data_IF_221984048096
#
_entry.id   IF_221984048096
#
_cell.length_a   1.000
_cell.length_b   1.000
_cell.length_c   1.000
_cell.angle_alpha   90.00
_cell.angle_beta   90.00
_cell.angle_gamma   90.00
#
_symmetry.space_group_name_H-M   'P 1'
#
loop_
_entity.id
_entity.type
_entity.pdbx_description
1 polymer ?
#
# COMPACT_ATOMS: atom_id res chain seq x y z
N UNK A 1 -61.29 -8.34 17.57
CA UNK A 1 -61.66 -8.90 18.79
C UNK A 1 -61.10 -9.80 18.33
N UNK A 2 -59.79 -10.64 19.62
CA UNK A 2 -58.97 -11.64 19.88
C UNK A 2 -59.72 -12.48 20.93
N UNK A 3 -59.89 -13.27 21.06
CA UNK A 3 -60.25 -14.10 21.89
C UNK A 3 -59.55 -15.49 22.80
N UNK A 4 -59.01 -15.48 23.80
CA UNK A 4 -58.14 -16.18 24.53
C UNK A 4 -59.02 -16.78 25.71
N UNK A 5 -58.86 -18.57 25.50
CA UNK A 5 -59.17 -18.89 26.74
C UNK A 5 -60.72 -19.06 27.19
N UNK A 6 -61.92 -19.27 26.11
CA UNK A 6 -63.27 -18.92 26.29
C UNK A 6 -63.85 -17.75 27.39
N UNK A 7 -63.22 -17.36 27.76
CA UNK A 7 -63.13 -15.84 28.55
C UNK A 7 -63.81 -14.80 27.54
N UNK A 8 -64.65 -14.23 27.55
CA UNK A 8 -65.15 -13.32 26.61
C UNK A 8 -64.38 -11.72 26.86
N UNK A 9 -63.14 -11.89 27.22
CA UNK A 9 -62.48 -10.80 27.07
C UNK A 9 -62.18 -10.14 26.25
N UNK A 10 -62.90 -8.59 26.13
CA UNK A 10 -62.32 -7.99 24.76
C UNK A 10 -61.24 -7.13 25.29
N UNK A 11 -59.94 -7.23 24.96
CA UNK A 11 -58.67 -7.40 25.02
C UNK A 11 -58.07 -5.87 23.71
N UNK A 12 -58.12 -4.57 23.88
CA UNK A 12 -57.70 -3.69 22.88
C UNK A 12 -56.41 -3.83 22.74
N UNK A 13 -56.34 -3.92 21.01
CA UNK A 13 -55.25 -4.10 20.24
C UNK A 13 -53.92 -3.17 20.80
N UNK A 14 -52.66 -3.36 20.54
CA UNK A 14 -52.00 -2.36 20.56
C UNK A 14 -51.59 -1.91 19.47
N UNK A 15 -51.25 -0.36 19.40
CA UNK A 15 -51.21 0.46 18.28
C UNK A 15 -49.88 0.88 17.71
N UNK A 16 -49.51 1.08 19.31
CA UNK A 16 -47.19 1.12 18.68
C UNK A 16 -46.56 0.00 19.89
N UNK A 17 -45.46 0.06 19.61
CA UNK A 17 -44.22 -0.39 20.64
C UNK A 17 -44.61 0.62 22.13
N UNK A 18 -44.47 -0.21 23.17
CA UNK A 18 -44.61 0.70 24.43
C UNK A 18 -45.91 0.45 25.01
N UNK A 19 -46.99 -0.04 24.12
CA UNK A 19 -48.38 0.22 24.28
C UNK A 19 -48.50 -1.17 25.41
N UNK A 20 -49.57 -1.09 26.18
CA UNK A 20 -49.47 -1.80 27.50
C UNK A 20 -49.97 -3.11 26.71
N UNK A 21 -49.90 -4.36 27.07
CA UNK A 21 -50.15 -5.64 26.98
C UNK A 21 -50.31 -6.52 27.91
N UNK A 22 -51.26 -8.06 27.90
CA UNK A 22 -50.87 -8.67 28.65
C UNK A 22 -50.47 -10.24 27.70
N UNK A 23 -51.09 -10.37 26.45
CA UNK A 23 -50.62 -11.60 25.85
C UNK A 23 -49.91 -11.07 24.39
N UNK A 24 -48.58 -11.58 23.79
CA UNK A 24 -48.22 -11.10 22.62
C UNK A 24 -49.53 -11.19 21.33
N UNK A 25 -50.81 -11.53 20.95
CA UNK A 25 -51.78 -11.42 20.42
C UNK A 25 -52.55 -9.71 20.11
N UNK A 26 -52.38 -9.04 21.30
CA UNK A 26 -52.36 -7.51 21.24
C UNK A 26 -51.61 -6.65 20.28
N UNK A 27 -50.30 -6.57 20.34
CA UNK A 27 -49.08 -6.54 19.74
C UNK A 27 -48.94 -6.93 18.12
N UNK A 28 -48.75 -8.36 17.90
CA UNK A 28 -49.26 -8.92 16.49
C UNK A 28 -49.81 -8.74 15.64
N UNK A 29 -51.33 -8.22 16.13
CA UNK A 29 -52.12 -7.59 14.91
C UNK A 29 -51.59 -6.50 14.38
N UNK A 30 -51.31 -5.07 14.63
CA UNK A 30 -50.89 -4.45 13.87
C UNK A 30 -49.05 -4.67 13.41
N UNK A 31 -48.61 -4.68 14.79
CA UNK A 31 -46.76 -4.46 14.46
C UNK A 31 -46.41 -5.43 13.96
N UNK A 32 -47.08 -7.20 13.75
CA UNK A 32 -46.52 -7.77 12.83
C UNK A 32 -46.20 -9.23 14.04
N UNK A 33 -46.35 -10.06 13.35
CA UNK A 33 -45.92 -11.42 14.47
C UNK A 33 -44.51 -11.52 15.20
N UNK A 34 -43.69 -10.59 14.37
CA UNK A 34 -42.34 -10.33 14.74
C UNK A 34 -42.25 -9.68 16.49
N UNK A 35 -43.82 -9.27 16.44
CA UNK A 35 -43.77 -8.18 17.93
C UNK A 35 -44.55 -9.18 19.66
N UNK A 36 -44.06 -8.68 20.49
CA UNK A 36 -44.35 -9.96 21.55
C UNK A 36 -44.68 -8.62 22.57
N UNK A 37 -45.36 -9.36 23.52
CA UNK A 37 -45.37 -8.94 25.16
C UNK A 37 -44.59 -9.12 26.11
N UNK A 38 -43.48 -7.85 26.37
CA UNK A 38 -42.30 -8.21 27.15
C UNK A 38 -43.13 -7.45 28.07
N UNK A 39 -42.80 -7.72 29.50
CA UNK A 39 -43.03 -6.49 30.94
C UNK A 39 -44.01 -5.89 30.71
N UNK A 40 -45.06 -6.28 30.34
CA UNK A 40 -46.62 -5.88 30.07
C UNK A 40 -46.43 -4.65 28.94
N UNK A 41 -45.29 -4.39 28.07
CA UNK A 41 -45.19 -3.55 27.01
C UNK A 41 -44.85 -4.14 25.80
N UNK A 42 -46.05 -3.91 24.88
CA UNK A 42 -45.06 -4.30 23.64
C UNK A 42 -44.22 -3.47 23.06
N UNK A 43 -43.08 -4.85 22.55
CA UNK A 43 -41.65 -5.11 21.71
C UNK A 43 -41.84 -5.57 20.59
N UNK A 44 -40.57 -5.09 20.13
CA UNK A 44 -40.03 -6.33 18.95
C UNK A 44 -39.49 -7.38 19.27
N UNK A 45 -39.52 -8.91 19.39
CA UNK A 45 -38.97 -10.20 19.45
C UNK A 45 -37.53 -10.18 19.25
N UNK A 46 -36.77 -10.73 19.66
CA UNK A 46 -35.39 -10.71 20.17
C UNK A 46 -34.91 -11.10 18.49
N UNK A 47 -33.73 -10.43 17.87
CA UNK A 47 -33.21 -10.41 16.57
C UNK A 47 -34.50 -9.85 15.47
N UNK A 48 -35.26 -8.97 15.98
CA UNK A 48 -35.96 -8.19 15.09
C UNK A 48 -35.82 -6.93 16.10
N UNK A 49 -35.73 -5.63 14.72
CA UNK A 49 -36.35 -4.31 14.84
C UNK A 49 -37.78 -3.64 14.64
N UNK A 50 -38.12 -2.21 14.81
CA UNK A 50 -39.23 -1.73 14.60
C UNK A 50 -38.64 -0.47 13.31
N UNK A 51 -39.72 -0.46 12.48
CA UNK A 51 -39.59 0.01 11.44
C UNK A 51 -40.71 1.23 11.32
N UNK A 52 -40.27 2.59 12.11
CA UNK A 52 -41.57 3.55 12.47
C UNK A 52 -42.21 4.03 11.10
N UNK A 53 -41.57 4.06 9.88
CA UNK A 53 -42.57 4.16 8.90
C UNK A 53 -43.75 3.34 8.34
N UNK A 54 -43.23 2.10 8.92
CA UNK A 54 -44.25 1.04 8.90
C UNK A 54 -45.13 0.52 9.20
N UNK A 55 -44.48 1.28 11.45
CA UNK A 55 -45.20 0.65 12.10
C UNK A 55 -45.24 -0.48 12.79
N UNK A 56 -44.40 -1.59 12.27
CA UNK A 56 -43.82 -2.77 12.29
C UNK A 56 -42.61 -3.28 12.50
N UNK A 57 -42.23 -4.48 13.42
CA UNK A 57 -41.17 -5.21 13.76
C UNK A 57 -41.11 -6.00 12.72
N UNK A 58 -39.72 -6.16 12.10
CA UNK A 58 -39.19 -6.96 10.95
C UNK A 58 -38.22 -7.88 11.72
N UNK A 59 -37.96 -8.92 11.01
CA UNK A 59 -36.77 -9.70 11.24
C UNK A 59 -35.34 -8.71 10.65
N UNK A 60 -34.38 -9.07 11.75
CA UNK A 60 -33.18 -8.16 11.19
C UNK A 60 -32.33 -8.28 10.62
N UNK A 61 -31.67 -8.13 9.43
CA UNK A 61 -30.55 -8.70 8.60
C UNK A 61 -29.72 -7.65 8.45
N UNK A 62 -28.35 -7.87 9.05
CA UNK A 62 -27.09 -6.95 8.81
C UNK A 62 -26.92 -7.21 7.35
N UNK A 63 -25.93 -5.61 7.00
CA UNK A 63 -24.77 -5.29 5.87
C UNK A 63 -24.29 -6.82 5.21
N UNK A 64 -24.79 -7.58 4.35
CA UNK A 64 -24.28 -8.51 3.50
C UNK A 64 -25.27 -9.64 4.07
N UNK A 65 -25.99 -9.54 5.03
CA UNK A 65 -27.31 -10.63 5.07
C UNK A 65 -28.06 -11.00 3.90
N UNK A 66 -29.33 -12.09 4.21
CA UNK A 66 -30.02 -12.39 2.96
C UNK A 66 -31.47 -11.39 3.85
N UNK A 67 -32.38 -11.49 2.74
CA UNK A 67 -33.36 -10.00 3.35
C UNK A 67 -33.95 -10.74 2.30
N UNK A 68 -35.87 -10.24 2.65
CA UNK A 68 -36.62 -10.82 1.76
C UNK A 68 -37.64 -9.37 1.15
N UNK A 69 -36.76 -8.31 2.51
CA UNK A 69 -37.21 -6.74 1.87
C UNK A 69 -36.37 -6.01 2.70
N UNK A 70 -36.55 -4.57 2.01
CA UNK A 70 -35.75 -3.44 2.31
C UNK A 70 -35.97 -3.64 4.06
N UNK A 71 -37.22 -3.17 4.65
CA UNK A 71 -37.06 -3.27 5.93
C UNK A 71 -36.40 -3.88 7.21
N UNK A 72 -36.35 -5.51 6.49
CA UNK A 72 -35.55 -6.57 7.05
C UNK A 72 -33.86 -5.92 7.32
N UNK A 73 -33.07 -4.92 6.42
CA UNK A 73 -31.78 -4.55 6.78
C UNK A 73 -32.15 -3.28 7.39
N UNK A 74 -31.31 -3.66 9.03
CA UNK A 74 -30.77 -2.78 9.58
C UNK A 74 -30.17 -1.36 9.46
N UNK A 75 -30.34 -0.32 9.74
CA UNK A 75 -29.61 0.94 9.78
C UNK A 75 -30.13 1.79 8.31
N UNK A 76 -29.85 3.03 8.47
CA UNK A 76 -29.89 4.44 7.27
C UNK A 76 -29.39 4.03 5.90
N UNK A 77 -30.32 4.34 5.01
CA UNK A 77 -29.44 4.30 3.63
C UNK A 77 -29.52 2.58 3.22
N UNK A 78 -30.04 1.83 3.87
CA UNK A 78 -30.12 0.44 3.23
C UNK A 78 -31.18 -0.15 2.26
N UNK A 79 -30.98 -1.21 1.79
CA UNK A 79 -32.11 -1.52 0.77
C UNK A 79 -31.48 -3.14 0.91
N UNK A 80 -32.71 -3.99 0.28
CA UNK A 80 -32.74 -5.17 0.20
C UNK A 80 -32.05 -4.99 -1.92
N UNK A 81 -31.36 -5.56 -1.90
CA UNK A 81 -30.69 -5.73 -3.57
C UNK A 81 -30.31 -7.42 -3.92
N UNK A 82 -30.74 -7.76 -4.53
CA UNK A 82 -30.64 -9.33 -4.79
C UNK A 82 -30.69 -10.57 -3.70
N UNK A 83 -31.49 -10.05 -2.71
CA UNK A 83 -31.66 -11.48 -1.42
C UNK A 83 -31.03 -10.72 -0.68
N UNK A 84 -30.23 -9.43 -0.94
CA UNK A 84 -28.97 -9.26 0.36
C UNK A 84 -28.95 -7.26 0.69
N UNK A 85 -28.64 -7.36 2.09
CA UNK A 85 -28.95 -6.09 2.18
C UNK A 85 -27.42 -5.52 2.13
N UNK A 86 -27.53 -4.14 1.34
CA UNK A 86 -26.37 -3.52 0.59
C UNK A 86 -26.86 -2.12 1.35
N UNK A 87 -25.77 -0.83 1.24
CA UNK A 87 -25.81 0.13 1.41
C UNK A 87 -26.47 0.88 -0.21
N UNK A 88 -27.09 2.06 -0.22
CA UNK A 88 -27.07 3.15 -0.98
C UNK A 88 -25.80 3.40 -2.05
N UNK A 89 -26.01 3.85 -3.60
CA UNK A 89 -24.61 4.54 -3.84
C UNK A 89 -23.63 5.61 -3.35
N UNK A 90 -22.38 5.49 -3.43
CA UNK A 90 -21.87 6.02 -2.87
C UNK A 90 -21.74 5.99 -1.28
N UNK A 91 -21.86 4.35 -0.71
CA UNK A 91 -21.58 4.31 0.17
C UNK A 91 -21.16 3.03 1.14
N UNK A 92 -20.25 2.34 2.03
CA UNK A 92 -20.15 1.23 2.24
C UNK A 92 -20.36 0.64 3.62
N UNK A 93 -20.38 -0.58 3.84
CA UNK A 93 -20.23 -0.97 5.46
C UNK A 93 -19.72 -0.99 6.10
N UNK A 94 -19.58 -0.70 7.44
CA UNK A 94 -19.11 -0.18 8.29
C UNK A 94 -18.47 -1.37 8.89
N UNK A 95 -17.50 -1.98 9.65
CA UNK A 95 -16.96 -3.06 10.34
C UNK A 95 -17.83 -3.77 11.21
N UNK A 96 -18.57 -3.34 11.40
CA UNK A 96 -19.88 -3.68 12.53
C UNK A 96 -21.23 -4.19 11.51
N UNK A 97 -21.02 -3.73 10.04
CA UNK A 97 -22.47 -4.43 9.19
C UNK A 97 -23.54 -3.93 9.52
N UNK A 98 -23.80 -2.68 10.59
CA UNK A 98 -24.39 -2.28 11.19
C UNK A 98 -25.07 -0.67 10.47
N UNK A 99 -24.40 -0.30 9.30
CA UNK A 99 -24.18 1.56 9.62
C UNK A 99 -23.60 1.34 7.76
N UNK A 100 -23.75 1.88 7.07
CA UNK A 100 -23.71 2.58 5.94
C UNK A 100 -22.94 3.57 6.10
N UNK A 101 -21.61 3.42 5.56
CA UNK A 101 -20.50 5.12 5.71
C UNK A 101 -20.61 5.68 4.35
N UNK A 102 -20.50 6.69 4.29
CA UNK A 102 -20.24 7.23 2.61
C UNK A 102 -18.89 7.09 2.10
N UNK A 103 -18.49 6.89 0.88
CA UNK A 103 -17.58 6.66 0.13
C UNK A 103 -16.47 7.68 0.33
N UNK A 104 -15.46 8.13 0.88
CA UNK A 104 -14.53 9.25 0.95
C UNK A 104 -13.32 8.42 0.11
N UNK A 105 -13.16 9.66 -0.84
CA UNK A 105 -11.24 8.73 -1.93
C UNK A 105 -10.29 9.83 -1.25
N UNK A 106 -9.20 9.61 -1.28
CA UNK A 106 -7.68 10.31 -1.51
C UNK A 106 -8.07 11.35 -1.83
N UNK A 107 -7.70 12.48 -0.47
CA UNK A 107 -7.38 13.78 -0.76
C UNK A 107 -9.00 14.38 -0.45
N UNK A 108 -10.23 13.93 0.03
CA UNK A 108 -11.49 14.24 0.36
C UNK A 108 -11.48 14.17 1.80
N UNK A 109 -12.66 15.08 1.94
CA UNK A 109 -12.34 15.18 3.82
C UNK A 109 -13.41 14.31 4.22
N UNK A 110 -12.82 14.31 5.57
CA UNK A 110 -13.13 12.77 6.22
C UNK A 110 -13.44 12.94 7.71
N UNK A 111 -14.43 12.21 8.28
CA UNK A 111 -14.40 12.11 9.57
C UNK A 111 -14.07 11.27 10.81
N UNK A 112 -13.32 9.99 10.12
CA UNK A 112 -13.52 8.71 10.33
C UNK A 112 -12.76 7.85 9.41
N UNK A 113 -11.49 7.02 9.82
CA UNK A 113 -11.23 6.07 9.09
C UNK A 113 -11.22 5.27 8.09
N UNK A 114 -12.73 4.33 8.30
CA UNK A 114 -13.34 3.64 8.12
C UNK A 114 -14.34 4.16 6.74
N UNK A 115 -14.24 5.80 6.78
CA UNK A 115 -14.64 6.08 5.48
C UNK A 115 -14.11 6.28 4.31
N UNK A 116 -12.64 6.48 4.36
CA UNK A 116 -11.90 6.37 3.50
C UNK A 116 -12.15 4.82 2.69
N UNK A 117 -12.22 4.54 1.58
CA UNK A 117 -12.46 3.15 0.85
C UNK A 117 -11.39 2.78 0.24
N UNK A 118 -10.34 3.66 -0.50
CA UNK A 118 -8.86 3.47 -0.62
C UNK A 118 -8.17 2.46 0.13
N UNK A 119 -7.79 1.41 -0.29
CA UNK A 119 -6.75 0.53 0.51
C UNK A 119 -5.70 0.62 1.26
N UNK A 120 -5.36 0.76 2.73
CA UNK A 120 -4.21 1.36 3.35
C UNK A 120 -4.59 2.82 3.51
N UNK A 121 -5.65 3.54 3.42
CA UNK A 121 -5.41 4.57 3.38
C UNK A 121 -6.55 5.15 5.18
N UNK A 122 -6.04 5.81 5.29
CA UNK A 122 -7.04 6.69 6.94
C UNK A 122 -7.44 8.14 6.97
N UNK A 123 -8.08 8.50 7.70
CA UNK A 123 -8.50 9.89 7.71
C UNK A 123 -7.55 10.46 8.90
N UNK A 124 -6.74 11.57 8.33
CA UNK A 124 -5.58 12.17 8.68
C UNK A 124 -5.86 13.63 8.59
N UNK A 125 -5.88 14.77 9.73
CA UNK A 125 -6.30 16.13 9.49
C UNK A 125 -7.33 16.70 8.31
N UNK A 126 -8.40 15.81 8.56
CA UNK A 126 -9.72 16.22 8.18
C UNK A 126 -9.97 15.57 6.81
N UNK A 127 -8.47 14.68 6.24
CA UNK A 127 -8.59 14.57 4.94
C UNK A 127 -7.95 13.05 4.38
N UNK A 128 -8.61 11.76 3.71
CA UNK A 128 -8.09 10.42 3.43
C UNK A 128 -6.72 10.78 2.78
N UNK A 129 -6.01 10.23 3.03
CA UNK A 129 -4.31 9.82 3.26
C UNK A 129 -4.12 8.32 3.20
N UNK A 130 -2.61 8.09 2.89
CA UNK A 130 -2.31 6.65 2.85
C UNK A 130 -1.35 6.34 4.50
N UNK A 131 -1.53 5.56 5.00
CA UNK A 131 -1.84 4.85 6.64
C UNK A 131 0.38 5.45 6.74
N UNK A 132 0.79 5.25 7.70
CA UNK A 132 2.59 5.13 7.79
C UNK A 132 2.77 3.82 7.28
N UNK A 133 3.71 3.70 6.36
CA UNK A 133 4.18 2.90 5.21
C UNK A 133 3.87 2.97 4.08
N UNK A 134 3.05 3.28 3.81
CA UNK A 134 2.53 3.71 2.09
C UNK A 134 2.59 4.99 2.11
N UNK A 135 2.52 4.86 0.44
CA UNK A 135 3.09 6.25 -0.31
C UNK A 135 1.56 6.44 -1.29
N UNK A 136 1.79 7.61 -1.72
CA UNK A 136 0.69 7.79 -3.11
C UNK A 136 1.09 7.33 -4.73
N UNK A 137 0.54 6.69 -5.11
CA UNK A 137 1.31 6.56 -6.60
C UNK A 137 1.06 7.90 -7.09
N UNK A 138 1.80 7.48 -8.70
CA UNK A 138 1.25 9.14 -9.55
C UNK A 138 0.09 9.01 -9.79
N UNK A 139 -0.82 8.59 -10.28
CA UNK A 139 -1.85 9.36 -10.38
C UNK A 139 -3.16 9.50 -9.03
N UNK A 140 -2.53 9.20 -8.12
CA UNK A 140 -3.13 9.63 -6.95
C UNK A 140 -3.96 9.15 -6.36
N UNK A 141 -4.18 8.19 -6.80
CA UNK A 141 -5.57 7.50 -6.26
C UNK A 141 -5.19 6.05 -5.32
N UNK A 142 -4.10 5.66 -5.15
CA UNK A 142 -3.22 4.37 -4.84
C UNK A 142 -2.81 4.87 -3.69
N UNK A 143 -2.12 3.53 -2.47
CA UNK A 143 -1.44 3.94 -1.83
C UNK A 143 -0.66 2.57 -2.10
N UNK A 144 0.32 2.77 -2.37
CA UNK A 144 1.52 1.84 -2.22
C UNK A 144 2.72 1.70 -1.57
N UNK A 145 2.55 -0.03 -1.07
CA UNK A 145 3.58 0.24 0.13
C UNK A 145 5.04 1.00 -0.18
N UNK A 146 5.85 1.33 0.78
CA UNK A 146 7.02 1.93 0.72
C UNK A 146 7.96 1.10 0.62
N UNK A 147 8.67 1.18 -0.55
CA UNK A 147 10.14 0.10 -0.75
C UNK A 147 11.50 0.72 -0.15
N UNK A 148 11.58 -0.06 1.12
CA UNK A 148 12.53 0.42 2.67
C UNK A 148 13.90 0.40 1.66
N UNK A 149 14.73 -0.41 0.68
CA UNK A 149 15.91 -0.65 0.13
C UNK A 149 15.88 -0.88 -0.98
N UNK A 150 16.69 -0.67 -1.88
CA UNK A 150 17.32 -1.49 -3.05
C UNK A 150 16.94 -3.16 -3.11
N UNK A 151 16.49 -3.61 -4.13
CA UNK A 151 15.68 -4.91 -4.69
C UNK A 151 14.53 -5.25 -4.17
N UNK A 152 14.38 -4.32 -2.96
CA UNK A 152 12.47 -4.38 -2.54
C UNK A 152 11.56 -4.17 -3.93
N UNK A 153 10.19 -5.22 -3.74
CA UNK A 153 9.71 -5.07 -4.49
C UNK A 153 8.78 -3.86 -4.95
N UNK A 154 8.57 -3.50 -5.91
CA UNK A 154 7.52 -1.87 -6.61
C UNK A 154 7.20 -2.01 -7.82
N UNK A 155 6.41 -1.38 -7.92
CA UNK A 155 5.42 -0.71 -9.30
C UNK A 155 5.69 0.22 -9.66
N UNK A 156 6.13 1.40 -8.86
CA UNK A 156 6.40 2.71 -9.45
C UNK A 156 8.10 3.10 -8.57
N UNK A 157 8.48 4.38 -9.24
CA UNK A 157 9.46 5.14 -8.89
C UNK A 157 9.57 5.36 -7.85
N UNK A 158 8.52 6.31 -7.34
CA UNK A 158 8.12 6.84 -6.11
C UNK A 158 8.30 6.43 -4.82
N UNK A 159 8.04 4.95 -4.84
CA UNK A 159 8.43 3.61 -3.34
C UNK A 159 9.97 3.57 -3.33
N UNK A 160 10.40 3.35 -4.48
CA UNK A 160 12.32 3.35 -4.13
C UNK A 160 12.80 5.07 -3.90
N UNK A 161 11.86 5.64 -4.18
CA UNK A 161 12.66 7.25 -3.74
C UNK A 161 12.24 7.87 -2.57
N UNK A 162 11.02 7.09 -2.35
CA UNK A 162 11.15 7.62 -0.59
C UNK A 162 12.25 7.47 0.27
N UNK A 163 13.04 5.90 0.24
CA UNK A 163 14.18 5.82 1.41
C UNK A 163 15.09 5.99 0.78
N UNK A 164 15.30 5.35 -0.18
CA UNK A 164 16.29 5.27 -1.46
C UNK A 164 16.64 6.70 -2.51
N UNK A 165 17.34 7.68 -2.06
CA UNK A 165 17.37 8.57 -3.25
C UNK A 165 18.23 7.83 -4.70
N UNK A 166 17.86 8.39 -5.50
CA UNK A 166 18.34 8.27 -6.72
C UNK A 166 17.92 6.41 -7.71
N UNK A 167 16.99 6.07 -6.80
CA UNK A 167 16.66 4.54 -7.05
C UNK A 167 15.42 5.10 -8.09
N UNK A 168 15.18 3.70 -8.80
CA UNK A 168 14.03 3.86 -9.38
C UNK A 168 13.36 2.01 -9.14
N UNK A 169 11.82 2.00 -9.56
CA UNK A 169 11.53 0.52 -10.03
C UNK A 169 11.99 0.02 -11.33
N UNK A 170 12.83 -0.72 -11.02
CA UNK A 170 13.50 -1.74 -12.98
C UNK A 170 12.32 -2.70 -12.52
N UNK A 171 11.39 -2.61 -13.80
CA UNK A 171 10.59 -4.14 -14.39
C UNK A 171 11.35 -5.05 -14.73
N UNK A 172 11.56 -6.65 -14.22
CA UNK A 172 12.40 -7.12 -15.33
C UNK A 172 11.34 -8.49 -15.31
N UNK A 173 11.33 -9.54 -16.00
CA UNK A 173 10.88 -10.85 -16.77
C UNK A 173 11.72 -11.71 -15.57
N UNK A 174 11.03 -12.39 -15.04
CA UNK A 174 11.53 -13.85 -14.41
C UNK A 174 11.76 -14.70 -14.86
N UNK A 175 11.83 -15.72 -14.78
CA UNK A 175 12.27 -16.99 -15.23
C UNK A 175 10.81 -18.08 -15.62
N UNK A 176 9.65 -17.80 -14.91
CA UNK A 176 8.65 -18.16 -15.22
C UNK A 176 7.51 -17.32 -16.27
N UNK A 177 8.09 -15.88 -16.36
CA UNK A 177 7.58 -15.08 -17.16
C UNK A 177 6.82 -14.12 -16.48
N UNK A 178 7.00 -13.99 -15.12
CA UNK A 178 6.18 -12.80 -14.42
C UNK A 178 7.08 -11.92 -14.45
N UNK A 179 6.43 -10.66 -14.88
CA UNK A 179 7.10 -9.18 -14.39
C UNK A 179 7.10 -8.95 -13.25
N UNK A 180 8.32 -8.46 -12.64
CA UNK A 180 8.14 -8.12 -11.49
C UNK A 180 9.42 -6.81 -11.22
N UNK A 181 8.81 -5.48 -10.76
CA UNK A 181 9.61 -4.22 -10.20
C UNK A 181 10.69 -4.73 -8.91
N UNK A 182 11.51 -4.44 -9.10
CA UNK A 182 12.61 -4.52 -7.83
C UNK A 182 13.03 -2.73 -8.27
N UNK A 183 13.22 -2.46 -6.81
CA UNK A 183 14.06 -1.17 -7.08
C UNK A 183 15.54 -1.21 -7.03
N UNK A 184 16.37 -0.16 -7.90
CA UNK A 184 17.64 -0.56 -8.40
C UNK A 184 17.36 0.96 -8.72
N UNK A 185 19.46 0.92 -8.67
CA UNK A 185 19.98 2.78 -8.92
C UNK A 185 19.10 3.13 -10.07
N UNK A 186 18.65 4.61 -10.26
CA UNK A 186 18.31 5.10 -11.71
C UNK A 186 19.63 4.76 -12.68
N UNK A 187 19.40 5.13 -13.79
CA UNK A 187 20.16 5.12 -14.88
C UNK A 187 21.29 6.52 -14.44
N UNK A 188 22.80 6.26 -14.81
CA UNK A 188 23.32 7.34 -14.23
C UNK A 188 24.25 7.28 -12.25
N UNK A 189 23.49 5.92 -12.26
CA UNK A 189 23.58 6.12 -10.98
C UNK A 189 24.54 4.69 -10.82
N UNK A 190 25.08 4.38 -9.67
CA UNK A 190 25.47 2.48 -8.97
C UNK A 190 25.03 2.69 -7.68
N UNK A 191 25.15 1.17 -7.56
CA UNK A 191 25.27 0.53 -5.87
C UNK A 191 26.82 0.68 -5.38
N UNK A 192 26.39 1.47 -4.39
CA UNK A 192 27.35 1.07 -3.13
C UNK A 192 26.30 0.73 -1.82
N UNK A 193 27.28 -0.22 -1.22
CA UNK A 193 26.59 -0.53 -0.12
C UNK A 193 24.74 -0.46 0.28
N UNK A 194 24.26 -0.68 -0.83
CA UNK A 194 23.01 -0.74 -1.24
C UNK A 194 22.36 0.69 -1.15
N UNK A 195 23.17 1.99 -1.30
CA UNK A 195 22.57 2.90 -1.85
C UNK A 195 22.95 3.48 -3.12
N UNK A 196 22.50 4.41 -3.67
CA UNK A 196 22.70 5.20 -4.92
C UNK A 196 23.98 6.32 -5.07
N UNK A 197 24.51 6.09 -5.63
CA UNK A 197 25.94 7.32 -5.85
C UNK A 197 26.22 7.88 -7.54
N UNK A 198 25.95 9.27 -7.91
CA UNK A 198 26.31 9.34 -9.38
C UNK A 198 27.72 8.38 -10.00
N UNK A 199 27.28 7.97 -10.94
CA UNK A 199 28.73 7.46 -11.80
C UNK A 199 28.95 8.75 -12.47
N UNK A 200 30.02 8.83 -12.11
CA UNK A 200 31.26 9.18 -12.59
C UNK A 200 32.62 8.07 -12.93
N UNK A 201 33.05 9.43 -14.43
CA UNK A 201 33.85 8.38 -14.86
C UNK A 201 35.76 9.22 -14.79
N UNK A 202 36.18 8.45 -15.02
CA UNK A 202 37.72 9.24 -14.93
C UNK A 202 37.80 10.80 -15.69
N UNK A 203 38.53 11.27 -14.92
CA UNK A 203 38.69 12.56 -15.22
C UNK A 203 37.41 13.50 -14.66
N UNK A 204 36.11 13.06 -14.86
CA UNK A 204 35.23 13.46 -14.52
C UNK A 204 35.28 14.20 -12.67
N UNK A 205 34.30 15.02 -12.66
CA UNK A 205 34.23 16.06 -11.24
C UNK A 205 33.39 14.86 -10.11
N UNK A 206 33.59 14.37 -8.83
CA UNK A 206 33.78 13.80 -8.18
C UNK A 206 33.31 14.41 -6.38
N UNK A 207 32.69 14.29 -5.95
CA UNK A 207 32.49 14.85 -4.34
C UNK A 207 32.98 14.00 -3.44
N UNK A 208 32.74 12.52 -3.46
CA UNK A 208 33.34 10.98 -2.53
C UNK A 208 33.52 10.62 -3.54
N UNK A 209 34.27 9.40 -2.85
CA UNK A 209 35.00 8.19 -3.50
C UNK A 209 33.98 6.91 -4.21
N UNK A 210 32.95 7.04 -3.76
CA UNK A 210 32.03 6.10 -4.15
C UNK A 210 31.40 7.01 -5.45
N UNK A 211 31.62 8.14 -5.97
CA UNK A 211 31.30 8.66 -7.36
C UNK A 211 32.38 8.13 -8.53
N UNK A 212 33.28 7.57 -8.09
CA UNK A 212 34.40 7.04 -8.87
C UNK A 212 33.99 5.65 -9.15
N UNK A 213 34.01 4.91 -8.07
CA UNK A 213 33.98 3.19 -7.83
C UNK A 213 33.00 2.52 -9.03
N UNK A 214 32.55 2.98 -9.64
CA UNK A 214 32.26 1.99 -10.86
C UNK A 214 33.68 1.41 -11.38
N UNK A 215 34.71 1.93 -11.11
CA UNK A 215 36.35 1.33 -11.59
C UNK A 215 36.39 0.91 -9.88
N UNK A 216 36.76 0.01 -9.52
CA UNK A 216 37.86 -0.23 -8.15
C UNK A 216 39.07 0.40 -8.31
N UNK A 217 39.48 0.65 -9.09
CA UNK A 217 41.12 1.38 -9.50
C UNK A 217 40.91 2.83 -9.48
N UNK A 218 39.56 3.23 -9.49
CA UNK A 218 39.51 4.81 -9.56
C UNK A 218 38.78 5.51 -7.92
N UNK A 219 39.27 6.96 -7.58
CA UNK A 219 38.98 7.31 -6.46
C UNK A 219 39.18 8.63 -6.19
N UNK A 220 38.46 9.30 -5.80
CA UNK A 220 38.03 10.89 -5.59
C UNK A 220 39.18 11.88 -5.20
N UNK A 221 40.16 12.39 -6.17
CA UNK A 221 41.53 12.70 -5.95
C UNK A 221 41.24 14.84 -6.58
N UNK A 222 41.48 15.55 -5.57
CA UNK A 222 41.40 17.08 -5.61
C UNK A 222 39.88 17.48 -6.92
N UNK A 223 38.67 16.71 -6.06
CA UNK A 223 37.64 16.45 -7.11
C UNK A 223 37.21 16.46 -8.27
N UNK A 224 37.81 15.50 -8.09
CA UNK A 224 37.99 14.18 -10.03
C UNK A 224 38.74 13.14 -9.18
N UNK A 225 37.77 12.23 -10.89
CA UNK A 225 38.08 10.70 -10.67
C UNK A 225 39.25 10.15 -11.18
N UNK A 226 40.16 9.75 -10.32
CA UNK A 226 41.58 9.45 -10.71
C UNK A 226 42.13 8.10 -10.32
N UNK A 227 43.24 7.41 -11.43
CA UNK A 227 43.37 6.40 -11.05
C UNK A 227 43.96 6.34 -9.61
N UNK A 228 43.86 4.95 -8.53
CA UNK A 228 44.28 4.75 -7.34
C UNK A 228 45.60 5.03 -7.18
N UNK A 229 46.03 4.99 -5.78
CA UNK A 229 47.48 4.93 -5.35
C UNK A 229 48.58 3.81 -6.82
N UNK A 230 49.74 4.31 -6.77
CA UNK A 230 50.50 3.13 -7.93
C UNK A 230 50.14 3.01 -9.26
N UNK A 231 48.63 3.34 -9.49
CA UNK A 231 48.10 3.29 -11.05
C UNK A 231 48.45 4.47 -11.62
N UNK A 232 48.42 3.78 -12.98
CA UNK A 232 48.45 4.85 -13.94
C UNK A 232 47.40 4.62 -15.21
N UNK A 233 46.85 5.99 -15.41
CA UNK A 233 45.68 6.22 -16.82
C UNK A 233 46.92 5.80 -17.97
N UNK A 234 46.31 5.15 -18.45
CA UNK A 234 46.88 4.08 -20.24
C UNK A 234 45.17 4.07 -20.82
N UNK A 235 44.87 4.47 -21.51
CA UNK A 235 43.87 4.81 -22.90
C UNK A 235 42.56 4.89 -21.95
N UNK A 236 42.62 5.72 -21.41
CA UNK A 236 41.32 6.01 -20.27
C UNK A 236 41.08 5.11 -19.49
N UNK A 237 41.91 4.42 -18.53
CA UNK A 237 41.76 3.59 -17.82
C UNK A 237 43.03 3.25 -16.95
N UNK A 238 42.80 2.42 -15.88
CA UNK A 238 43.79 2.63 -14.69
C UNK A 238 44.55 1.17 -14.94
N UNK A 239 45.59 1.55 -14.69
CA UNK A 239 46.84 0.22 -15.06
C UNK A 239 47.68 0.40 -14.23
N UNK A 240 48.03 -0.92 -13.55
CA UNK A 240 49.37 -0.80 -12.72
C UNK A 240 50.39 -0.17 -13.55
N UNK A 241 51.05 0.21 -12.76
CA UNK A 241 52.53 0.67 -13.41
C UNK A 241 53.74 -0.47 -13.48
N UNK A 242 54.08 -0.82 -14.67
CA UNK A 242 54.91 -1.75 -14.61
C UNK A 242 56.48 -1.62 -14.37
N UNK A 243 57.10 -1.60 -13.63
CA UNK A 243 58.45 -1.00 -13.20
C UNK A 243 59.05 -2.39 -14.80
N UNK A 244 59.30 -1.36 -15.89
CA UNK A 244 60.08 -1.75 -16.65
C UNK A 244 61.26 -1.47 -16.05
N UNK A 245 62.03 -2.38 -15.55
CA UNK A 245 63.99 -2.32 -15.28
C UNK A 245 64.59 -2.70 -16.80
N UNK A 246 64.80 -1.50 -17.12
CA UNK A 246 65.87 -1.78 -17.94
C UNK A 246 67.02 -1.97 -17.90
N UNK A 247 67.64 -3.43 -17.88
CA UNK A 247 69.00 -3.84 -17.29
C UNK A 247 69.69 -2.79 -18.79
N UNK A 248 70.21 -1.65 -18.32
CA UNK A 248 71.19 -1.78 -19.77
C UNK A 248 72.45 -2.38 -19.77
N UNK A 249 72.42 -3.38 -20.54
CA UNK A 249 73.63 -3.69 -20.93
C UNK A 249 74.90 -2.57 -21.46
N UNK A 250 76.09 -2.08 -20.62
CA UNK A 250 77.02 -1.44 -21.88
C UNK A 250 77.99 -2.41 -22.12
N UNK A 251 78.39 -1.85 -23.35
CA UNK A 251 79.07 -2.30 -24.45
C UNK A 251 80.22 -1.31 -24.08
N UNK A 252 81.59 -2.39 -23.98
CA UNK A 252 82.94 -1.33 -23.57
C UNK A 252 83.61 -2.47 -24.92
N UNK A 253 84.10 -1.68 -26.24
CA UNK A 253 84.70 -1.63 -27.14
C UNK A 253 86.14 -1.49 -26.56
N UNK A 254 87.10 -2.30 -26.69
CA UNK A 254 88.39 -2.10 -26.45
C UNK A 254 89.35 -2.22 -27.77
N UNK A 255 88.99 -1.48 -28.45
CA UNK A 255 90.41 -1.65 -30.24
C UNK A 255 91.87 -1.22 -29.70
N UNK A 256 92.70 -2.39 -30.01
CA UNK A 256 94.48 -1.26 -29.78
C UNK A 256 95.02 -2.97 -30.32
N UNK A 257 95.29 -3.41 -31.45
CA UNK A 257 96.54 -2.87 -32.27
C UNK A 257 97.81 -3.80 -31.76
N UNK A 258 98.44 -4.64 -32.35
CA UNK A 258 99.25 -4.68 -34.00
C UNK A 258 99.77 -6.17 -34.71
N UNK A 259 99.54 -6.37 -35.59
CA UNK A 259 100.74 -7.05 -36.44
C UNK A 259 102.02 -8.23 -35.91
N UNK A 260 101.83 -9.20 -36.47
CA UNK A 260 101.94 -9.44 -38.27
C UNK A 260 102.94 -11.19 -38.63
N UNK A 261 102.43 -12.14 -39.19
CA UNK A 261 103.52 -13.23 -40.27
C UNK A 261 102.78 -14.06 -40.44
N UNK A 262 102.63 -13.81 -41.84
CA UNK A 262 103.29 -14.54 -42.81
C UNK A 262 104.06 -15.72 -42.86
N UNK A 263 102.92 -17.00 -43.29
CA UNK A 263 103.61 -17.32 -44.73
C UNK A 263 102.10 -17.73 -45.49
#
# INVERSE_FOLDING_TARGET
MLTYNNTRDCIRFATAIGDFCQYDDQCQYLLSTDAECRDNSCQCREGTHYVERERRCYKTSYLGQYCRLTNNCIGDDTYCRDGICVCALGKHPNAGRNLCLPDVYLGEKCFRDEECITESSHCSDDECCCRVSHILNQARNQCLPIAGKLYDLCEEDLQCLHRVPYSRCHIGVQMNGDRVGKCTCANGFHEISYKCYPSVYLNGICEVDENCAINPDTVCINGRCRCADHMIEVDGQCSAATRNVLFSIQIIVLLGIKQLFLY
#
